data_IF_951499726017
#
_entry.id   IF_951499726017
#
_cell.length_a   1.000
_cell.length_b   1.000
_cell.length_c   1.000
_cell.angle_alpha   90.00
_cell.angle_beta   90.00
_cell.angle_gamma   90.00
#
_symmetry.space_group_name_H-M   'P 1'
#
loop_
_entity.id
_entity.type
_entity.pdbx_description
1 polymer ?
#
# COMPACT_ATOMS: atom_id res chain seq x y z
N UNK A 1 30.01 -22.78 -3.94
CA UNK A 1 29.11 -23.29 -2.42
C UNK A 1 28.84 -22.28 -1.88
N UNK A 2 27.24 -21.57 -2.58
CA UNK A 2 26.94 -20.34 -2.05
C UNK A 2 25.46 -20.38 -0.92
N UNK A 3 26.01 -19.77 -0.07
CA UNK A 3 25.44 -19.65 0.99
C UNK A 3 23.75 -19.21 0.31
N UNK A 4 22.78 -19.86 0.47
CA UNK A 4 21.34 -18.47 0.30
C UNK A 4 20.93 -18.50 1.75
N UNK A 5 20.75 -17.49 2.35
CA UNK A 5 20.54 -16.95 3.47
C UNK A 5 18.34 -17.26 3.19
N UNK A 6 18.06 -17.80 4.35
CA UNK A 6 17.21 -18.51 4.98
C UNK A 6 15.60 -17.57 5.47
N UNK A 7 15.81 -16.38 5.01
CA UNK A 7 15.29 -15.10 5.58
C UNK A 7 14.29 -15.13 4.24
N UNK A 8 13.31 -15.65 3.66
CA UNK A 8 12.22 -15.07 3.18
C UNK A 8 11.35 -16.13 2.75
N UNK A 9 10.59 -16.84 3.54
CA UNK A 9 9.58 -17.89 3.44
C UNK A 9 8.77 -17.44 4.76
N UNK A 10 8.06 -16.19 4.18
CA UNK A 10 7.34 -15.31 4.94
C UNK A 10 5.88 -15.61 4.03
N UNK A 11 5.41 -16.76 4.35
CA UNK A 11 3.70 -17.07 4.08
C UNK A 11 3.16 -15.57 5.12
N UNK A 12 2.23 -15.06 3.68
CA UNK A 12 1.69 -13.78 4.15
C UNK A 12 0.95 -14.68 5.74
N UNK A 13 1.17 -14.22 6.65
CA UNK A 13 1.24 -14.08 8.13
C UNK A 13 -0.60 -13.73 8.05
N UNK A 14 -1.69 -14.05 8.17
CA UNK A 14 -3.03 -14.22 8.96
C UNK A 14 -2.85 -13.41 10.29
N UNK A 15 -3.52 -12.04 10.40
CA UNK A 15 -3.64 -11.68 11.49
C UNK A 15 -4.97 -12.27 12.77
N UNK A 16 -4.79 -13.07 13.40
CA UNK A 16 -5.72 -13.39 14.94
C UNK A 16 -6.19 -12.20 14.76
N UNK A 17 -7.20 -11.56 14.99
CA UNK A 17 -8.52 -10.65 15.40
C UNK A 17 -9.51 -11.55 16.56
N UNK A 18 -9.51 -11.13 17.51
CA UNK A 18 -11.09 -11.62 18.33
C UNK A 18 -11.52 -9.90 18.67
N UNK A 19 -12.70 -10.49 17.99
CA UNK A 19 -13.92 -9.10 18.36
C UNK A 19 -14.83 -9.77 19.54
N UNK A 20 -15.40 -8.81 20.01
CA UNK A 20 -16.23 -9.61 21.11
C UNK A 20 -17.81 -8.72 20.33
N UNK A 21 -18.87 -9.81 19.97
CA UNK A 21 -20.00 -9.41 19.47
C UNK A 21 -21.37 -9.50 20.72
N UNK A 22 -22.19 -8.72 20.54
CA UNK A 22 -23.41 -8.84 21.53
C UNK A 22 -24.12 -10.56 21.25
N UNK A 23 -24.67 -10.99 21.93
CA UNK A 23 -25.44 -12.07 21.55
C UNK A 23 -26.28 -12.12 20.24
N UNK A 24 -27.50 -10.77 20.11
CA UNK A 24 -28.13 -10.88 19.04
C UNK A 24 -27.33 -10.79 17.90
N UNK A 25 -26.56 -10.41 17.57
CA UNK A 25 -25.50 -10.46 16.42
C UNK A 25 -25.18 -11.60 16.38
N UNK A 26 -23.98 -12.32 17.15
CA UNK A 26 -24.01 -13.71 17.40
C UNK A 26 -24.85 -14.52 16.69
N UNK A 27 -26.36 -14.79 16.99
CA UNK A 27 -27.15 -15.44 16.81
C UNK A 27 -27.73 -14.91 15.41
N UNK A 28 -27.60 -14.04 14.83
CA UNK A 28 -27.86 -13.56 13.31
C UNK A 28 -26.71 -14.50 12.61
N UNK A 29 -25.57 -14.11 12.61
CA UNK A 29 -24.36 -14.28 12.18
C UNK A 29 -24.20 -16.01 11.75
N UNK A 30 -24.78 -16.72 13.07
CA UNK A 30 -24.88 -18.36 13.15
C UNK A 30 -25.94 -18.54 12.36
N UNK A 31 -26.72 -18.03 12.11
CA UNK A 31 -28.03 -18.37 11.37
C UNK A 31 -27.88 -18.38 10.05
N UNK A 32 -27.31 -17.03 9.51
CA UNK A 32 -26.76 -16.39 8.35
C UNK A 32 -25.84 -17.36 7.18
N UNK A 33 -24.77 -17.99 8.70
CA UNK A 33 -23.65 -19.32 7.67
C UNK A 33 -24.04 -20.54 7.66
N UNK A 34 -25.26 -20.49 8.98
CA UNK A 34 -25.71 -21.87 8.67
C UNK A 34 -26.71 -22.30 7.09
N UNK A 35 -27.06 -21.18 7.12
CA UNK A 35 -28.23 -20.78 5.64
C UNK A 35 -27.33 -20.91 4.40
N UNK A 36 -25.88 -19.96 4.52
CA UNK A 36 -25.20 -19.98 3.32
C UNK A 36 -24.37 -21.23 3.24
N UNK A 37 -24.72 -22.40 4.03
CA UNK A 37 -23.15 -23.72 4.59
C UNK A 37 -22.16 -23.67 4.10
N UNK A 38 -21.66 -21.94 5.29
CA UNK A 38 -20.11 -21.46 5.21
C UNK A 38 -19.58 -20.92 6.88
N UNK A 39 -19.07 -20.52 7.36
CA UNK A 39 -18.20 -20.47 8.41
C UNK A 39 -18.69 -18.88 8.83
N UNK A 40 -18.99 -18.64 10.02
CA UNK A 40 -19.36 -17.58 10.59
C UNK A 40 -18.33 -16.83 10.31
N UNK A 41 -17.08 -17.01 10.22
CA UNK A 41 -15.59 -16.14 10.27
C UNK A 41 -15.09 -15.55 8.47
N UNK A 42 -16.26 -16.66 7.58
CA UNK A 42 -16.50 -15.95 6.56
C UNK A 42 -17.32 -14.91 5.91
N UNK A 43 -19.07 -15.37 6.54
CA UNK A 43 -19.81 -14.11 6.87
C UNK A 43 -19.02 -12.43 7.14
N UNK A 44 -18.72 -12.91 8.65
CA UNK A 44 -18.23 -12.00 9.07
C UNK A 44 -17.31 -10.80 8.01
N UNK A 45 -16.14 -11.69 7.69
CA UNK A 45 -14.88 -11.50 6.48
C UNK A 45 -15.58 -10.38 5.49
N UNK A 46 -16.73 -11.08 4.80
CA UNK A 46 -17.63 -10.18 3.45
C UNK A 46 -18.48 -9.50 4.01
N UNK A 47 -18.91 -9.39 5.65
CA UNK A 47 -19.32 -7.82 5.66
C UNK A 47 -18.49 -6.74 5.83
N UNK A 48 -17.06 -7.01 6.57
CA UNK A 48 -16.20 -6.59 6.94
C UNK A 48 -15.81 -5.70 5.65
N UNK A 49 -15.40 -6.48 4.42
CA UNK A 49 -14.81 -6.28 3.33
C UNK A 49 -16.17 -5.57 2.40
N UNK A 50 -17.45 -5.40 2.40
CA UNK A 50 -18.55 -4.86 1.65
C UNK A 50 -18.45 -2.78 2.92
N UNK A 51 -18.13 -3.69 4.09
CA UNK A 51 -18.39 -2.04 4.88
C UNK A 51 -17.00 -1.26 4.23
N UNK A 52 -15.92 -1.86 4.28
CA UNK A 52 -14.84 -0.87 3.80
C UNK A 52 -14.77 -0.50 2.38
N UNK A 53 -15.37 -1.27 1.53
CA UNK A 53 -15.48 -0.81 0.00
C UNK A 53 -16.85 0.29 -0.06
N UNK A 54 -17.57 0.07 0.71
CA UNK A 54 -18.94 0.70 0.62
C UNK A 54 -18.21 2.74 1.09
N UNK A 55 -17.27 2.39 2.02
CA UNK A 55 -16.85 3.54 2.90
C UNK A 55 -15.89 4.12 2.31
N UNK A 56 -14.92 3.27 1.12
CA UNK A 56 -14.36 3.87 0.13
C UNK A 56 -14.51 4.50 -0.98
N UNK A 57 -15.93 4.33 -1.23
CA UNK A 57 -16.78 4.51 -1.94
C UNK A 57 -17.24 5.94 -2.11
N UNK A 58 -17.61 6.46 -0.56
CA UNK A 58 -18.71 6.90 0.09
C UNK A 58 -17.79 8.73 0.45
N UNK A 59 -16.27 8.28 1.21
CA UNK A 59 -15.04 8.95 1.27
C UNK A 59 -14.44 9.69 0.55
N UNK A 60 -15.14 9.18 -1.39
CA UNK A 60 -14.38 9.35 -2.00
C UNK A 60 -13.03 8.96 -2.41
N UNK A 61 -12.27 9.05 -3.39
CA UNK A 61 -11.25 9.18 -3.71
C UNK A 61 -10.57 10.64 -3.26
N UNK A 62 -10.05 10.82 -1.74
CA UNK A 62 -9.73 12.32 -1.41
C UNK A 62 -8.54 12.32 -1.76
N UNK A 63 -8.43 13.21 -2.06
CA UNK A 63 -7.29 14.17 -2.74
C UNK A 63 -5.95 13.27 -2.59
N UNK A 64 -5.64 12.71 -1.48
CA UNK A 64 -4.46 12.32 -0.83
C UNK A 64 -4.65 10.86 -1.37
N UNK A 65 -4.91 10.37 -2.16
CA UNK A 65 -4.67 9.00 -3.41
C UNK A 65 -4.73 9.51 -4.54
N UNK A 66 -4.69 10.64 -4.97
CA UNK A 66 -4.34 11.34 -6.38
C UNK A 66 -2.87 11.82 -6.32
N UNK A 67 -2.37 12.65 -5.10
CA UNK A 67 -1.10 13.15 -4.91
C UNK A 67 -0.37 11.71 -4.04
N UNK A 68 0.33 11.35 -4.46
CA UNK A 68 1.50 10.67 -3.83
C UNK A 68 1.61 10.90 -2.44
N UNK A 69 1.39 9.94 -1.47
CA UNK A 69 1.72 9.40 -0.33
C UNK A 69 2.42 8.68 0.14
N UNK A 70 3.59 8.74 0.28
CA UNK A 70 4.62 7.88 0.55
C UNK A 70 4.09 7.59 2.27
N UNK A 71 4.22 6.14 2.56
CA UNK A 71 3.93 5.86 3.77
C UNK A 71 4.90 6.33 5.00
N UNK A 72 4.60 6.90 5.92
CA UNK A 72 5.44 7.66 6.97
C UNK A 72 6.77 7.38 7.75
N UNK A 73 7.62 6.09 6.65
CA UNK A 73 8.58 5.75 7.34
C UNK A 73 9.70 6.35 6.81
N UNK A 74 9.68 7.74 6.28
CA UNK A 74 11.12 7.90 5.40
C UNK A 74 11.16 9.92 6.13
N UNK A 75 11.72 10.14 6.83
CA UNK A 75 12.18 11.46 6.96
C UNK A 75 11.72 12.40 5.81
N UNK A 76 10.89 13.66 6.47
CA UNK A 76 10.94 14.78 5.38
C UNK A 76 11.98 15.37 4.76
N UNK A 77 12.59 15.04 3.47
CA UNK A 77 13.24 15.74 2.89
C UNK A 77 12.71 16.26 1.99
N UNK A 78 12.99 17.57 2.17
CA UNK A 78 12.59 19.07 1.13
C UNK A 78 13.23 19.01 -0.05
N UNK A 79 13.61 17.81 -0.31
CA UNK A 79 13.68 17.38 -2.20
C UNK A 79 12.86 18.17 -2.95
N UNK A 80 11.77 18.31 -2.83
CA UNK A 80 11.01 19.19 -4.16
C UNK A 80 11.89 20.66 -4.11
N UNK A 81 12.27 21.44 -2.57
CA UNK A 81 12.83 22.63 -2.68
C UNK A 81 14.21 22.59 -3.19
N UNK A 82 14.69 21.55 -3.70
CA UNK A 82 16.11 21.06 -4.20
C UNK A 82 16.33 20.54 -5.58
N UNK A 83 15.12 20.18 -5.73
CA UNK A 83 14.55 20.16 -7.71
C UNK A 83 15.50 20.96 -8.66
N UNK A 84 15.29 22.65 -8.36
CA UNK A 84 15.91 23.39 -9.08
C UNK A 84 17.17 23.23 -9.35
N UNK A 85 18.19 23.36 -7.91
CA UNK A 85 19.86 23.16 -8.00
C UNK A 85 20.14 21.97 -8.40
N UNK A 86 19.90 21.03 -8.23
CA UNK A 86 20.07 19.76 -8.54
C UNK A 86 20.50 19.18 -10.11
N UNK A 87 19.26 20.05 -10.53
CA UNK A 87 18.86 19.70 -12.14
C UNK A 87 19.84 20.75 -12.89
N UNK A 88 20.08 21.95 -11.94
CA UNK A 88 20.67 22.90 -12.66
C UNK A 88 22.22 22.38 -13.38
N UNK A 89 22.87 21.41 -12.51
CA UNK A 89 24.54 20.67 -12.79
C UNK A 89 23.92 19.67 -14.37
N UNK A 90 22.91 18.76 -14.11
CA UNK A 90 22.49 18.48 -15.66
C UNK A 90 22.10 19.10 -16.62
N UNK A 91 21.54 20.20 -16.79
CA UNK A 91 20.70 21.13 -17.66
C UNK A 91 21.44 22.61 -17.99
N UNK A 92 22.69 22.84 -17.42
CA UNK A 92 22.92 24.37 -16.99
C UNK A 92 23.94 24.62 -18.27
N UNK A 93 24.39 25.38 -18.46
CA UNK A 93 25.19 25.65 -19.73
C UNK A 93 26.88 24.82 -18.98
N UNK A 94 27.06 23.87 -20.04
CA UNK A 94 28.27 23.29 -19.81
C UNK A 94 27.79 21.60 -18.80
N UNK A 95 26.64 21.53 -18.66
CA UNK A 95 25.92 20.26 -18.21
C UNK A 95 25.94 18.96 -19.20
N UNK A 96 26.27 17.79 -18.61
CA UNK A 96 26.40 16.42 -19.29
C UNK A 96 25.25 16.19 -20.13
N UNK A 97 24.29 17.00 -20.71
CA UNK A 97 22.81 17.04 -21.35
C UNK A 97 23.22 16.72 -23.29
N UNK A 98 23.49 16.10 -23.65
CA UNK A 98 23.78 16.31 -24.77
C UNK A 98 22.23 15.37 -25.78
N UNK A 99 21.59 16.81 -26.29
CA UNK A 99 20.61 16.52 -26.77
C UNK A 99 20.28 15.49 -28.12
N UNK A 100 21.26 15.04 -28.82
CA UNK A 100 21.83 13.92 -29.63
C UNK A 100 22.08 12.49 -29.56
N UNK A 101 22.73 12.18 -28.94
CA UNK A 101 22.94 11.06 -28.18
C UNK A 101 23.12 10.34 -27.17
N UNK A 102 21.87 9.70 -26.36
CA UNK A 102 21.95 9.29 -24.89
C UNK A 102 22.97 8.35 -24.56
N UNK A 103 24.40 8.75 -24.38
CA UNK A 103 25.20 8.04 -24.27
C UNK A 103 26.94 8.67 -23.79
N UNK A 104 27.42 8.98 -22.84
CA UNK A 104 28.46 9.49 -22.31
C UNK A 104 29.32 8.79 -22.80
N UNK A 105 30.72 9.23 -23.21
CA UNK A 105 32.12 8.74 -23.35
C UNK A 105 33.13 9.28 -22.05
N UNK A 106 33.39 8.10 -21.47
CA UNK A 106 33.77 8.46 -20.10
C UNK A 106 35.58 8.35 -20.66
N UNK A 107 35.97 9.37 -20.14
CA UNK A 107 37.94 8.75 -19.79
C UNK A 107 37.96 8.77 -18.49
#
# INVERSE_FOLDING_TARGET
MTYMPADEYTCPTMKKTMMYLPDDMHRYLAREASERGTSMAEVAREAIAEYRSRRAAEVGVGASALVGCVTDDLPDSDLASQVDEGLAEYFGAGGEWEEGSGLCERS
#
